data_IF_915800895007
#
_entry.id   IF_915800895007
#
_cell.length_a   1.000
_cell.length_b   1.000
_cell.length_c   1.000
_cell.angle_alpha   90.00
_cell.angle_beta   90.00
_cell.angle_gamma   90.00
#
_symmetry.space_group_name_H-M   'P 1'
#
loop_
_entity.id
_entity.type
_entity.pdbx_description
1 polymer ?
#
# COMPACT_ATOMS: atom_id res chain seq x y z
N UNK A 1 17.28 -15.53 11.92
CA UNK A 1 17.76 -15.22 10.20
C UNK A 1 18.77 -14.93 9.93
N UNK A 2 19.87 -15.04 10.48
CA UNK A 2 21.51 -15.32 10.02
C UNK A 2 22.02 -15.25 8.60
N UNK A 3 21.31 -16.84 8.17
CA UNK A 3 21.75 -17.08 7.02
C UNK A 3 20.93 -16.89 6.14
N UNK A 4 19.42 -17.71 6.03
CA UNK A 4 18.70 -17.59 4.88
C UNK A 4 18.24 -16.28 4.62
N UNK A 5 18.05 -15.47 5.43
CA UNK A 5 17.38 -13.88 5.19
C UNK A 5 18.64 -13.12 4.03
N UNK A 6 20.17 -13.23 4.44
CA UNK A 6 21.24 -12.62 3.92
C UNK A 6 21.04 -13.33 2.21
N UNK A 7 20.54 -14.72 2.32
CA UNK A 7 21.25 -15.14 0.97
C UNK A 7 19.69 -14.66 -0.02
N UNK A 8 18.72 -14.95 0.73
CA UNK A 8 17.17 -14.73 -0.49
C UNK A 8 18.00 -13.14 -0.60
N UNK A 9 17.96 -12.21 0.60
CA UNK A 9 18.08 -10.94 -0.14
C UNK A 9 19.36 -10.75 -0.99
N UNK A 10 20.85 -11.34 -1.20
CA UNK A 10 21.51 -11.29 -2.09
C UNK A 10 21.43 -11.92 -3.24
N UNK A 11 20.68 -13.13 -2.98
CA UNK A 11 20.35 -14.13 -4.49
C UNK A 11 19.80 -12.70 -5.45
N UNK A 12 18.23 -12.43 -4.71
CA UNK A 12 17.27 -11.25 -5.76
C UNK A 12 18.17 -10.21 -6.14
N UNK A 13 18.95 -9.42 -5.45
CA UNK A 13 19.77 -7.90 -5.46
C UNK A 13 20.57 -8.75 -6.80
N UNK A 14 21.46 -9.49 -6.99
CA UNK A 14 22.13 -10.86 -8.16
C UNK A 14 21.06 -10.40 -9.53
N UNK A 15 20.27 -11.36 -8.80
CA UNK A 15 19.45 -11.64 -9.84
C UNK A 15 18.68 -10.16 -10.34
N UNK A 16 18.39 -9.50 -9.78
CA UNK A 16 18.11 -8.31 -10.58
C UNK A 16 19.37 -7.62 -10.89
N UNK A 17 20.44 -7.28 -10.37
CA UNK A 17 21.75 -6.75 -11.33
C UNK A 17 21.48 -6.96 -12.36
N UNK A 18 21.50 -8.58 -12.50
CA UNK A 18 21.75 -9.35 -14.17
C UNK A 18 20.22 -9.07 -15.11
N UNK A 19 19.39 -8.93 -14.51
CA UNK A 19 18.19 -8.58 -15.44
C UNK A 19 18.24 -7.12 -15.72
N UNK A 20 18.94 -6.02 -15.47
CA UNK A 20 19.06 -4.83 -15.35
C UNK A 20 20.22 -5.06 -16.52
N UNK A 21 21.21 -5.34 -16.26
CA UNK A 21 22.07 -5.90 -16.95
C UNK A 21 21.59 -5.95 -18.50
N UNK A 22 21.11 -7.06 -18.44
CA UNK A 22 20.79 -7.52 -20.13
C UNK A 22 19.60 -6.90 -20.93
N UNK A 23 18.77 -6.31 -19.45
CA UNK A 23 17.33 -5.66 -20.67
C UNK A 23 17.41 -4.50 -20.32
N UNK A 24 18.00 -3.46 -19.40
CA UNK A 24 17.85 -2.54 -19.32
C UNK A 24 18.90 -0.96 -19.86
N UNK A 25 18.25 -0.30 -20.68
CA UNK A 25 19.27 1.01 -21.15
C UNK A 25 18.85 2.37 -20.82
N UNK A 26 19.25 3.09 -21.16
CA UNK A 26 18.89 4.42 -20.83
C UNK A 26 17.78 4.90 -22.07
N UNK A 27 16.48 6.13 -21.76
CA UNK A 27 16.16 6.56 -22.43
C UNK A 27 16.98 7.02 -23.46
N UNK A 28 17.78 8.02 -23.23
CA UNK A 28 18.61 8.62 -23.56
C UNK A 28 19.21 8.28 -25.18
N UNK A 29 19.31 6.97 -25.08
CA UNK A 29 20.06 6.09 -25.89
C UNK A 29 19.11 5.91 -27.95
N UNK A 30 17.94 6.35 -27.82
CA UNK A 30 17.10 6.07 -28.49
C UNK A 30 17.03 7.69 -29.00
N UNK A 31 17.41 8.85 -28.46
CA UNK A 31 17.29 10.12 -28.62
C UNK A 31 18.16 10.46 -30.13
N UNK A 32 19.89 9.92 -29.61
CA UNK A 32 20.48 10.15 -31.10
C UNK A 32 20.74 9.55 -32.00
N UNK A 33 19.34 8.53 -32.59
CA UNK A 33 18.98 7.96 -33.49
C UNK A 33 17.78 8.58 -34.30
N UNK A 34 16.74 9.44 -33.02
CA UNK A 34 15.54 9.88 -34.09
C UNK A 34 15.53 11.39 -33.92
N UNK A 35 15.89 12.19 -34.96
CA UNK A 35 15.14 13.60 -34.75
C UNK A 35 16.18 14.22 -34.05
N UNK A 36 16.58 16.10 -34.18
CA UNK A 36 17.23 17.14 -33.99
C UNK A 36 16.12 18.01 -33.58
N UNK A 37 14.55 18.15 -33.94
CA UNK A 37 13.76 19.14 -34.26
C UNK A 37 12.60 19.84 -33.34
N UNK A 38 12.64 18.50 -31.88
CA UNK A 38 11.79 19.36 -31.20
C UNK A 38 12.59 20.26 -30.06
N UNK A 39 11.46 21.64 -29.84
CA UNK A 39 12.01 22.60 -29.04
C UNK A 39 12.59 22.13 -27.71
N UNK A 40 13.58 21.93 -27.33
CA UNK A 40 13.94 21.44 -25.86
C UNK A 40 13.68 22.49 -24.61
N UNK A 41 12.60 23.12 -24.74
CA UNK A 41 11.90 23.72 -23.82
C UNK A 41 11.04 22.94 -23.11
N UNK A 42 10.06 22.20 -24.59
CA UNK A 42 8.92 21.58 -23.83
C UNK A 42 9.09 20.40 -23.59
N UNK A 43 10.66 19.77 -23.59
CA UNK A 43 10.63 17.99 -23.09
C UNK A 43 11.62 18.56 -21.72
N UNK A 44 12.43 19.50 -21.28
CA UNK A 44 12.75 19.93 -20.04
C UNK A 44 11.34 20.37 -18.70
N UNK A 45 10.39 21.36 -19.69
CA UNK A 45 9.08 21.62 -18.90
C UNK A 45 8.56 19.91 -18.36
N UNK A 46 8.31 19.22 -19.73
CA UNK A 46 7.79 17.93 -19.03
C UNK A 46 8.25 16.97 -18.02
N UNK A 47 9.65 17.00 -18.47
CA UNK A 47 10.83 16.31 -17.40
C UNK A 47 10.30 16.65 -15.69
N UNK A 48 10.39 17.85 -15.65
CA UNK A 48 10.57 18.63 -14.33
C UNK A 48 8.74 18.39 -13.85
N UNK A 49 7.93 18.52 -14.71
CA UNK A 49 6.56 18.02 -13.86
C UNK A 49 6.78 16.51 -13.80
N UNK A 50 6.97 15.97 -14.62
CA UNK A 50 6.71 14.41 -14.09
C UNK A 50 7.78 13.88 -13.05
N UNK A 51 9.18 14.90 -13.02
CA UNK A 51 9.69 14.52 -11.43
C UNK A 51 9.14 14.75 -10.38
N UNK A 52 8.24 16.10 -10.52
CA UNK A 52 7.22 16.33 -9.35
C UNK A 52 6.55 15.47 -8.68
N UNK A 53 6.02 14.99 -9.94
CA UNK A 53 4.43 13.92 -9.61
C UNK A 53 5.36 12.52 -8.96
N UNK A 54 6.31 11.64 -9.50
CA UNK A 54 6.91 10.82 -9.22
C UNK A 54 7.59 11.04 -7.30
N UNK A 55 8.51 12.08 -7.39
CA UNK A 55 8.80 12.55 -5.91
C UNK A 55 7.57 12.92 -4.87
N UNK A 56 6.14 13.49 -5.08
CA UNK A 56 5.17 12.90 -4.37
C UNK A 56 4.57 11.52 -4.38
N UNK A 57 4.72 10.48 -5.31
CA UNK A 57 3.90 9.24 -5.06
C UNK A 57 5.43 8.71 -4.15
N UNK A 58 6.71 8.67 -4.93
CA UNK A 58 7.46 8.37 -4.06
C UNK A 58 7.65 8.16 -1.80
N UNK A 59 7.64 9.60 -1.62
CA UNK A 59 7.17 10.01 -0.58
C UNK A 59 6.00 8.89 -0.26
N UNK A 60 5.15 9.08 -1.05
CA UNK A 60 3.88 8.02 -0.18
C UNK A 60 4.45 6.61 -0.05
N UNK A 61 5.19 5.91 -1.03
CA UNK A 61 5.94 4.83 -0.72
C UNK A 61 6.82 4.95 0.84
N UNK A 62 7.62 5.90 1.03
CA UNK A 62 8.86 5.68 1.78
C UNK A 62 8.03 5.96 3.16
N UNK A 63 7.82 7.45 3.25
CA UNK A 63 7.22 8.13 4.23
C UNK A 63 5.60 8.08 4.76
N UNK A 64 4.72 8.01 3.44
CA UNK A 64 3.60 7.78 3.84
C UNK A 64 2.87 6.23 4.55
N UNK A 65 3.11 5.25 3.64
CA UNK A 65 2.73 3.58 3.84
C UNK A 65 3.87 3.61 5.40
N UNK A 66 5.22 3.58 4.66
CA UNK A 66 6.00 3.38 5.80
C UNK A 66 5.94 4.04 7.58
N UNK A 67 5.54 5.05 7.47
CA UNK A 67 5.21 5.66 8.85
C UNK A 67 3.38 4.98 9.56
N UNK A 68 2.40 5.14 8.26
CA UNK A 68 1.33 4.88 8.65
C UNK A 68 1.07 3.56 9.55
N UNK A 69 2.59 2.66 9.08
CA UNK A 69 2.02 1.27 9.71
C UNK A 69 2.88 1.01 11.31
N UNK A 70 3.38 2.54 11.71
CA UNK A 70 4.29 2.30 13.08
C UNK A 70 2.59 2.91 14.26
N UNK A 71 1.97 2.51 13.85
CA UNK A 71 1.12 2.56 14.82
C UNK A 71 1.22 1.53 15.93
N UNK A 72 1.91 0.55 15.75
CA UNK A 72 1.85 -0.82 16.58
C UNK A 72 3.30 -0.11 17.59
N UNK A 73 3.02 -0.41 18.58
CA UNK A 73 3.73 0.59 19.78
C UNK A 73 5.49 -0.77 19.68
N UNK A 74 5.01 -1.34 19.47
CA UNK A 74 6.06 -2.52 19.98
C UNK A 74 6.74 -2.31 18.48
N UNK A 75 6.04 -2.39 17.74
CA UNK A 75 6.81 -3.10 15.66
C UNK A 75 6.89 -2.12 15.22
N UNK A 76 7.63 -0.91 15.37
CA UNK A 76 8.15 0.32 14.50
C UNK A 76 8.71 0.38 13.47
N UNK A 77 10.00 -0.47 14.68
CA UNK A 77 11.04 -0.30 13.18
C UNK A 77 10.90 -1.25 12.25
N UNK A 78 10.36 -2.55 12.73
CA UNK A 78 9.83 -3.77 11.35
C UNK A 78 8.90 -2.77 10.60
N UNK A 79 7.93 -2.40 10.95
CA UNK A 79 6.98 -1.28 9.85
C UNK A 79 7.67 -0.29 9.23
N UNK A 80 8.70 0.58 9.68
CA UNK A 80 9.23 1.15 8.53
C UNK A 80 10.40 0.78 8.18
N UNK A 81 11.32 -0.12 8.74
CA UNK A 81 12.29 -0.79 8.07
C UNK A 81 12.19 -1.89 7.30
N UNK A 82 11.30 -2.90 7.52
CA UNK A 82 10.87 -3.46 6.33
C UNK A 82 10.27 -2.86 4.85
N UNK A 83 9.11 -1.84 5.38
CA UNK A 83 8.51 -0.68 4.79
C UNK A 83 9.95 -0.65 3.23
N UNK A 84 10.78 -0.07 4.14
CA UNK A 84 12.34 0.65 3.27
C UNK A 84 12.71 -0.65 2.35
N UNK A 85 12.79 -1.81 3.19
CA UNK A 85 13.26 -3.24 2.40
C UNK A 85 12.40 -4.11 1.46
N UNK A 86 11.09 -3.98 1.42
CA UNK A 86 10.33 -4.16 0.32
C UNK A 86 9.98 -3.19 -0.64
N UNK A 87 9.99 -1.81 -0.51
CA UNK A 87 10.12 -0.64 -1.28
C UNK A 87 11.47 -0.82 -2.18
N UNK A 88 12.13 -1.15 -1.59
CA UNK A 88 14.00 -0.84 -2.50
C UNK A 88 13.60 -2.61 -3.35
N UNK A 89 13.27 -3.23 -3.07
CA UNK A 89 12.92 -4.85 -3.78
C UNK A 89 11.50 -4.38 -5.27
N UNK A 90 10.88 -3.80 -4.48
CA UNK A 90 9.66 -3.46 -5.26
C UNK A 90 9.80 -2.58 -6.60
N UNK A 91 10.36 -1.22 -5.99
CA UNK A 91 10.84 -0.62 -7.28
C UNK A 91 11.59 -1.15 -8.52
N UNK A 92 12.73 -1.53 -7.86
CA UNK A 92 13.79 -2.67 -9.00
C UNK A 92 12.30 -3.98 -9.87
N UNK A 93 12.06 -4.67 -8.86
CA UNK A 93 11.22 -5.72 -9.42
C UNK A 93 9.85 -5.01 -10.54
N UNK A 94 9.54 -4.32 -9.96
CA UNK A 94 7.93 -3.64 -10.44
C UNK A 94 8.81 -2.75 -11.46
N UNK A 95 9.62 -1.57 -11.73
CA UNK A 95 10.32 -1.38 -13.00
C UNK A 95 10.38 -2.24 -13.62
N UNK A 96 10.86 -3.49 -13.60
CA UNK A 96 11.16 -4.70 -14.85
C UNK A 96 10.33 -5.22 -15.55
N UNK A 97 9.36 -5.81 -14.71
CA UNK A 97 8.32 -6.53 -14.97
C UNK A 97 7.03 -5.64 -15.56
N UNK A 98 6.85 -4.33 -15.30
CA UNK A 98 6.38 -3.33 -16.15
C UNK A 98 6.57 -2.99 -17.42
N UNK A 99 8.41 -3.25 -17.75
CA UNK A 99 9.20 -2.77 -18.45
C UNK A 99 8.97 -3.75 -19.59
N UNK A 100 9.06 -5.56 -19.09
CA UNK A 100 9.04 -6.62 -19.91
C UNK A 100 7.57 -6.44 -20.43
N UNK A 101 6.56 -6.58 -19.70
CA UNK A 101 5.18 -6.45 -20.32
C UNK A 101 4.65 -5.81 -21.51
N UNK A 102 5.08 -4.15 -21.03
CA UNK A 102 4.85 -3.33 -22.41
C UNK A 102 5.48 -2.82 -23.27
N UNK A 103 6.70 -3.47 -23.17
CA UNK A 103 7.83 -3.77 -24.09
C UNK A 103 7.68 -4.49 -24.74
N UNK A 104 6.85 -5.65 -24.86
CA UNK A 104 7.05 -6.82 -25.62
C UNK A 104 8.35 -7.89 -25.13
N UNK A 105 8.63 -8.02 -24.27
CA UNK A 105 10.31 -8.68 -24.90
C UNK A 105 11.21 -7.86 -24.95
N UNK A 106 11.36 -6.55 -25.45
CA UNK A 106 12.16 -5.73 -26.27
C UNK A 106 13.24 -5.12 -25.04
N UNK A 107 14.20 -4.57 -25.49
CA UNK A 107 14.66 -3.69 -24.12
C UNK A 107 13.78 -2.50 -23.75
N UNK A 108 14.10 -2.47 -22.26
CA UNK A 108 13.40 -1.80 -21.45
C UNK A 108 13.78 -0.57 -21.24
N UNK A 109 13.69 1.10 -21.86
CA UNK A 109 13.97 1.90 -21.95
C UNK A 109 13.58 2.70 -20.88
N UNK A 110 14.77 3.31 -19.28
CA UNK A 110 14.29 3.48 -18.34
C UNK A 110 14.41 4.86 -18.20
N UNK A 111 12.96 5.62 -17.81
CA UNK A 111 12.64 6.90 -17.74
C UNK A 111 11.94 7.40 -16.20
N UNK A 112 11.23 8.28 -16.12
CA UNK A 112 10.69 8.84 -14.79
C UNK A 112 9.44 7.91 -14.96
N UNK A 113 8.91 7.57 -16.27
CA UNK A 113 7.32 7.17 -16.33
C UNK A 113 7.78 5.51 -15.80
N UNK A 114 8.91 4.79 -15.89
CA UNK A 114 9.23 3.19 -15.79
C UNK A 114 9.38 3.46 -13.85
N UNK A 115 10.05 4.48 -13.28
CA UNK A 115 9.88 5.02 -12.21
C UNK A 115 8.27 5.18 -11.37
N UNK A 116 7.67 5.63 -12.20
CA UNK A 116 6.64 5.71 -11.26
C UNK A 116 5.67 4.32 -11.42
N UNK A 117 6.01 3.51 -12.41
CA UNK A 117 5.05 2.66 -12.51
C UNK A 117 5.50 1.35 -11.47
N UNK A 118 7.10 1.04 -11.13
CA UNK A 118 7.72 0.75 -9.82
C UNK A 118 7.21 1.49 -9.14
N UNK A 119 6.49 2.34 -8.18
CA UNK A 119 6.12 2.90 -7.08
C UNK A 119 4.87 2.41 -7.08
N UNK A 120 3.79 2.41 -8.18
CA UNK A 120 2.63 1.81 -8.27
C UNK A 120 2.28 0.70 -7.87
N UNK A 121 3.28 0.15 -8.54
CA UNK A 121 3.53 -1.46 -8.42
C UNK A 121 3.86 -2.09 -6.89
N UNK A 122 4.69 -1.15 -6.25
CA UNK A 122 5.26 -1.47 -4.91
C UNK A 122 4.21 -0.96 -3.80
N UNK A 123 3.50 0.36 -4.60
CA UNK A 123 2.03 0.82 -3.23
C UNK A 123 1.43 -0.80 -3.17
N UNK A 124 0.87 -1.06 -4.12
CA UNK A 124 0.40 -2.76 -4.18
C UNK A 124 0.92 -3.78 -2.98
N UNK A 125 2.06 -3.76 -3.04
CA UNK A 125 2.75 -4.83 -2.08
C UNK A 125 2.41 -4.28 -0.66
N UNK A 126 2.90 -3.17 -0.63
CA UNK A 126 2.71 -2.09 0.82
C UNK A 126 1.20 -2.44 1.03
N UNK A 127 0.36 -2.23 0.27
CA UNK A 127 -1.23 -2.64 0.71
C UNK A 127 -1.57 -3.90 1.73
N UNK A 128 -0.64 -4.92 0.53
CA UNK A 128 -0.82 -6.33 1.68
C UNK A 128 0.20 -6.46 2.53
N UNK A 129 1.23 -5.88 2.45
CA UNK A 129 1.88 -5.66 3.61
C UNK A 129 1.57 -5.80 5.32
N UNK A 130 0.71 -4.49 5.01
CA UNK A 130 -0.21 -4.02 6.02
C UNK A 130 -1.70 -5.25 6.45
N UNK A 131 -1.93 -5.81 5.52
CA UNK A 131 -2.87 -7.19 5.73
C UNK A 131 -2.03 -8.01 6.99
N UNK A 132 -0.72 -8.40 6.70
CA UNK A 132 -0.22 -9.14 7.52
C UNK A 132 1.15 -8.59 8.41
N UNK A 133 1.06 -7.49 8.89
CA UNK A 133 1.92 -6.81 8.97
C UNK A 133 2.07 -7.65 10.35
N UNK A 134 3.58 -7.36 11.17
CA UNK A 134 3.70 -7.60 12.76
C UNK A 134 3.47 -9.54 12.42
N UNK A 135 3.25 -10.45 11.27
CA UNK A 135 3.04 -11.66 11.53
C UNK A 135 4.03 -12.74 10.92
N UNK A 136 4.24 -11.80 9.56
CA UNK A 136 5.50 -12.82 8.56
C UNK A 136 7.11 -11.80 8.75
N UNK A 137 7.70 -13.05 8.68
CA UNK A 137 8.95 -12.81 8.48
C UNK A 137 9.86 -12.11 7.46
N UNK A 138 10.60 -10.66 7.64
CA UNK A 138 11.17 -10.26 6.89
C UNK A 138 11.55 -10.86 5.27
N UNK A 139 11.95 -12.42 4.76
CA UNK A 139 12.09 -13.46 3.87
C UNK A 139 10.90 -13.60 3.53
N UNK A 140 9.33 -13.68 4.09
CA UNK A 140 8.67 -14.00 3.41
C UNK A 140 8.12 -12.83 2.71
N UNK A 141 8.45 -11.66 3.42
CA UNK A 141 8.20 -10.44 2.28
C UNK A 141 8.69 -9.95 1.17
N UNK A 142 9.77 -10.79 1.38
CA UNK A 142 10.67 -10.46 0.32
C UNK A 142 10.34 -11.66 -1.09
N UNK A 143 9.61 -13.10 -0.74
CA UNK A 143 9.33 -13.84 -1.96
C UNK A 143 7.65 -13.63 -2.13
N UNK A 144 6.80 -12.64 -1.12
CA UNK A 144 5.37 -11.99 -1.35
C UNK A 144 5.67 -10.78 -2.51
N UNK A 145 6.68 -10.05 -2.39
CA UNK A 145 7.20 -8.78 -2.95
C UNK A 145 6.93 -9.22 -4.53
N UNK A 146 7.97 -10.91 -5.01
CA UNK A 146 8.07 -10.98 -6.19
C UNK A 146 6.95 -11.55 -6.58
N UNK A 147 6.11 -12.32 -5.35
CA UNK A 147 5.18 -13.28 -6.29
C UNK A 147 3.55 -11.75 -6.82
N UNK A 148 3.66 -11.08 -5.60
CA UNK A 148 2.46 -10.70 -5.34
C UNK A 148 2.55 -9.41 -7.19
N UNK A 149 3.99 -8.58 -7.16
CA UNK A 149 4.26 -7.62 -8.69
C UNK A 149 4.11 -8.37 -9.71
N UNK A 150 4.51 -9.66 -10.00
CA UNK A 150 4.48 -10.85 -10.74
C UNK A 150 3.02 -10.83 -11.05
N UNK A 151 1.69 -11.21 -10.44
CA UNK A 151 0.35 -11.32 -10.57
C UNK A 151 -0.05 -9.77 -10.61
N UNK A 152 0.20 -8.36 -9.94
CA UNK A 152 0.00 -7.52 -10.40
C UNK A 152 -0.19 -6.71 -11.83
N UNK A 153 1.45 -7.49 -12.60
CA UNK A 153 1.45 -6.73 -13.19
C UNK A 153 0.81 -7.45 -14.95
N UNK A 154 0.60 -8.68 -14.56
CA UNK A 154 -0.77 -9.74 -15.02
C UNK A 154 -2.08 -9.13 -15.19
N UNK A 155 -2.26 -8.65 -13.97
CA UNK A 155 -4.05 -8.08 -14.25
C UNK A 155 -4.11 -6.53 -14.59
N UNK A 156 -2.92 -5.80 -14.05
CA UNK A 156 -2.73 -4.60 -14.69
C UNK A 156 -2.43 -4.61 -16.21
N UNK A 157 -2.22 -5.51 -16.82
CA UNK A 157 -1.99 -5.37 -18.35
C UNK A 157 -3.67 -5.62 -19.06
N UNK A 158 -4.64 -7.05 -18.19
CA UNK A 158 -5.75 -7.68 -18.65
C UNK A 158 -6.26 -6.25 -18.40
N UNK A 159 -6.48 -5.01 -17.59
CA UNK A 159 -7.35 -4.58 -17.49
C UNK A 159 -7.01 -3.21 -18.14
N UNK A 160 -5.53 -2.92 -18.44
CA UNK A 160 -5.08 -1.70 -19.58
C UNK A 160 -5.34 -2.03 -20.63
N UNK A 161 -5.02 -2.91 -20.98
CA UNK A 161 -4.63 -3.67 -22.60
C UNK A 161 -5.71 -4.28 -23.40
N UNK A 162 -6.56 -5.03 -21.92
CA UNK A 162 -7.16 -6.01 -22.94
C UNK A 162 -8.57 -5.59 -22.76
N UNK A 163 -9.23 -5.28 -21.29
CA UNK A 163 -10.25 -4.51 -21.41
C UNK A 163 -10.62 -3.08 -21.66
N UNK A 164 -9.43 -2.19 -21.83
CA UNK A 164 -9.50 -0.67 -22.10
C UNK A 164 -10.27 -0.25 -21.31
N UNK A 165 -10.19 -0.89 -19.72
CA UNK A 165 -11.00 -0.16 -18.86
C UNK A 165 -9.80 1.10 -17.92
N UNK A 166 -10.87 1.98 -17.78
CA UNK A 166 -10.47 3.36 -17.45
C UNK A 166 -10.10 2.83 -15.52
N UNK A 167 -8.60 3.66 -15.17
CA UNK A 167 -8.34 3.11 -13.62
C UNK A 167 -7.44 4.05 -13.21
N UNK A 168 -7.58 5.41 -13.33
CA UNK A 168 -6.56 6.15 -13.77
C UNK A 168 -5.53 6.45 -12.32
N UNK A 169 -6.47 6.26 -11.06
CA UNK A 169 -5.82 6.35 -9.62
C UNK A 169 -5.45 5.17 -9.09
N UNK A 170 -5.82 3.97 -9.50
CA UNK A 170 -5.84 2.53 -9.44
C UNK A 170 -6.49 2.03 -8.29
N UNK A 171 -8.23 2.09 -8.21
CA UNK A 171 -9.35 1.68 -7.59
C UNK A 171 -9.07 0.56 -7.35
N UNK A 172 -9.36 -0.31 -8.34
CA UNK A 172 -9.36 -1.34 -9.10
C UNK A 172 -8.02 -2.43 -8.70
N UNK A 173 -6.90 -1.76 -9.75
CA UNK A 173 -5.65 -2.52 -10.10
C UNK A 173 -4.66 -2.17 -9.47
N UNK A 174 -4.29 -1.12 -8.12
CA UNK A 174 -3.63 -1.25 -7.03
C UNK A 174 -4.60 -1.44 -5.34
N UNK A 175 -5.59 -0.57 -5.44
CA UNK A 175 -6.41 -1.11 -3.82
C UNK A 175 -6.85 -1.94 -3.80
N UNK A 176 -8.16 -1.98 -4.45
CA UNK A 176 -8.91 -3.69 -4.49
C UNK A 176 -7.64 -4.78 -4.68
N UNK A 177 -7.12 -4.89 -5.64
CA UNK A 177 -6.36 -5.98 -5.86
C UNK A 177 -5.01 -6.24 -4.68
N UNK A 178 -4.18 -5.10 -4.31
CA UNK A 178 -3.92 -5.16 -3.21
C UNK A 178 -4.38 -5.48 -1.32
N UNK A 179 -5.17 -5.35 -1.23
CA UNK A 179 -6.09 -5.30 -0.03
C UNK A 179 -6.88 -6.80 -0.65
N UNK A 180 -6.98 -7.29 -1.28
CA UNK A 180 -7.96 -8.81 -1.38
C UNK A 180 -6.73 -10.10 -1.54
N UNK A 181 -5.30 -9.18 -1.96
CA UNK A 181 -4.38 -10.28 -2.18
C UNK A 181 -3.30 -10.56 -0.82
N UNK A 182 -3.52 -9.18 -0.19
CA UNK A 182 -3.12 -9.55 1.66
C UNK A 182 -4.25 -10.12 2.65
N UNK A 183 -5.42 -9.96 2.06
CA UNK A 183 -6.57 -10.50 2.74
C UNK A 183 -6.53 -12.02 2.84
N UNK A 184 -6.11 -12.53 1.15
CA UNK A 184 -5.95 -13.70 0.91
C UNK A 184 -4.66 -14.58 1.40
N UNK A 185 -3.65 -13.94 1.74
CA UNK A 185 -2.29 -14.32 2.01
C UNK A 185 -2.77 -14.56 3.80
N UNK A 186 -3.39 -13.60 4.32
CA UNK A 186 -3.82 -13.37 6.18
C UNK A 186 -4.84 -14.34 6.52
N UNK A 187 -5.66 -14.80 5.26
CA UNK A 187 -6.31 -15.92 5.59
C UNK A 187 -5.75 -17.27 5.51
N UNK A 188 -4.53 -17.55 4.74
CA UNK A 188 -3.77 -18.79 4.51
C UNK A 188 -3.06 -19.15 5.47
N UNK A 189 -2.62 -18.16 6.43
CA UNK A 189 -1.91 -17.67 7.55
C UNK A 189 -2.23 -17.51 8.56
N UNK A 190 -3.49 -17.83 8.67
CA UNK A 190 -4.62 -16.77 9.81
C UNK A 190 -4.14 -18.16 11.39
N UNK A 191 -3.97 -17.78 12.30
CA UNK A 191 -3.72 -18.24 14.16
C UNK A 191 -4.80 -17.89 14.29
N UNK A 192 -5.68 -19.61 15.23
CA UNK A 192 -6.95 -19.41 15.46
C UNK A 192 -6.46 -18.52 17.58
N UNK A 193 -5.28 -18.35 18.11
CA UNK A 193 -5.28 -17.71 18.77
C UNK A 193 -5.42 -16.10 18.76
N UNK A 194 -5.25 -15.40 17.29
CA UNK A 194 -6.02 -13.99 17.49
C UNK A 194 -7.50 -13.96 17.03
N UNK A 195 -8.17 -15.06 17.09
CA UNK A 195 -9.85 -14.71 17.78
C UNK A 195 -10.04 -14.11 19.17
N UNK A 196 -9.02 -13.56 20.15
CA UNK A 196 -8.57 -13.41 21.44
C UNK A 196 -8.41 -12.08 21.02
N UNK A 197 -7.89 -11.23 20.20
CA UNK A 197 -7.02 -10.52 20.06
C UNK A 197 -5.38 -10.61 20.43
N UNK A 198 -4.40 -9.75 20.39
CA UNK A 198 -3.30 -10.32 20.29
C UNK A 198 -2.68 -8.92 21.25
N UNK A 199 -1.79 -9.28 22.79
CA UNK A 199 -1.63 -8.38 23.52
C UNK A 199 -0.54 -7.35 23.43
N UNK A 200 -0.03 -7.82 21.91
CA UNK A 200 1.08 -6.94 21.71
C UNK A 200 0.32 -5.92 20.17
N UNK A 201 -0.60 -6.02 19.97
CA UNK A 201 -1.59 -5.19 18.79
C UNK A 201 -2.01 -4.24 19.73
N UNK A 202 -1.30 -3.65 19.96
CA UNK A 202 -1.47 -2.22 20.51
C UNK A 202 -0.90 -0.57 19.77
N UNK A 203 -1.72 0.32 20.13
CA UNK A 203 -0.81 1.75 19.86
C UNK A 203 -1.05 2.04 20.99
N UNK A 204 0.21 3.26 21.06
CA UNK A 204 0.56 3.90 21.97
C UNK A 204 0.50 5.91 21.57
N UNK A 205 0.21 6.63 22.86
CA UNK A 205 -0.04 8.25 22.30
C UNK A 205 1.21 8.37 21.08
N UNK A 206 2.62 7.70 21.45
CA UNK A 206 3.11 8.85 20.69
C UNK A 206 3.49 7.60 19.26
N UNK A 207 3.09 6.26 19.43
CA UNK A 207 2.90 5.46 17.89
C UNK A 207 2.06 6.12 17.16
N UNK A 208 0.74 6.61 17.60
CA UNK A 208 -0.34 7.35 16.77
C UNK A 208 0.14 8.27 16.13
N UNK A 209 0.93 8.98 17.21
CA UNK A 209 1.21 10.59 16.56
C UNK A 209 2.27 10.29 15.87
N UNK A 210 3.09 9.17 15.41
CA UNK A 210 3.98 9.08 14.35
C UNK A 210 3.05 8.41 13.17
N UNK A 211 2.09 6.99 13.27
CA UNK A 211 1.37 7.26 12.49
C UNK A 211 0.15 8.62 11.41
N UNK A 212 0.24 8.67 12.45
CA UNK A 212 -0.45 10.26 11.97
C UNK A 212 0.51 10.65 10.85
N UNK A 213 1.91 10.47 10.94
CA UNK A 213 3.08 11.61 9.78
C UNK A 213 2.33 10.78 8.68
N UNK A 214 2.55 9.49 8.70
CA UNK A 214 2.15 8.65 7.38
C UNK A 214 0.83 8.62 6.96
N UNK A 215 -0.04 9.06 7.59
CA UNK A 215 -1.28 9.54 7.34
C UNK A 215 -1.30 11.27 6.69
N UNK A 216 -0.76 12.11 6.95
CA UNK A 216 -0.64 13.14 6.15
C UNK A 216 0.13 13.10 5.44
N UNK A 217 0.75 12.53 4.78
CA UNK A 217 2.15 12.61 3.63
C UNK A 217 1.41 11.94 2.91
N UNK A 218 0.57 11.07 3.10
CA UNK A 218 -0.56 10.42 1.94
C UNK A 218 -1.37 11.18 1.39
N UNK A 219 -2.10 11.78 3.03
CA UNK A 219 -3.83 12.23 2.09
C UNK A 219 -3.08 13.72 1.53
N UNK A 220 -1.92 14.72 1.69
CA UNK A 220 -1.50 15.41 0.96
C UNK A 220 -0.83 15.12 -0.40
N UNK A 221 -0.43 14.10 -0.39
CA UNK A 221 0.14 13.84 -2.14
C UNK A 221 -0.66 12.62 -3.11
N UNK A 222 -1.57 12.32 -2.05
CA UNK A 222 -2.42 12.03 -3.39
C UNK A 222 -3.70 12.11 -4.05
N UNK A 223 -3.21 13.64 -4.70
CA UNK A 223 -4.02 14.35 -5.72
C UNK A 223 -2.71 13.94 -6.51
N UNK A 224 -1.70 13.71 -6.65
CA UNK A 224 -0.52 13.72 -7.30
C UNK A 224 -0.65 11.93 -7.67
N UNK A 225 -0.46 11.03 -7.26
CA UNK A 225 -0.95 9.55 -6.90
C UNK A 225 -2.07 9.27 -7.91
N UNK A 226 -3.24 10.20 -7.80
CA UNK A 226 -4.39 9.88 -8.91
C UNK A 226 -4.42 10.36 -10.63
N UNK A 227 -3.42 11.41 -10.25
CA UNK A 227 -3.01 11.97 -11.70
C UNK A 227 -1.66 11.91 -12.36
N UNK A 228 -0.77 11.41 -12.01
CA UNK A 228 0.38 10.99 -12.20
C UNK A 228 0.58 10.43 -13.59
N UNK A 229 -0.46 9.14 -14.31
CA UNK A 229 -0.41 8.75 -15.54
C UNK A 229 -1.89 9.11 -16.14
N UNK A 230 -2.27 10.53 -15.62
CA UNK A 230 -3.71 10.96 -15.95
C UNK A 230 -2.86 11.81 -17.45
N UNK A 231 -3.96 12.09 -18.59
CA UNK A 231 -3.27 12.54 -20.11
C UNK A 231 -2.79 14.03 -19.74
N UNK A 232 -1.40 14.84 -19.84
CA UNK A 232 -1.38 16.20 -19.25
C UNK A 232 -2.48 16.94 -19.86
N UNK A 233 -2.86 18.15 -19.01
CA UNK A 233 -4.04 19.11 -19.18
C UNK A 233 -5.14 18.95 -18.61
N UNK A 234 -6.44 18.73 -19.14
CA UNK A 234 -7.70 18.66 -18.93
C UNK A 234 -7.82 17.59 -17.85
N UNK A 235 -7.21 16.09 -18.19
CA UNK A 235 -7.94 15.08 -18.01
C UNK A 235 -6.73 15.02 -16.21
N UNK A 236 -5.07 15.44 -16.28
CA UNK A 236 -4.80 15.69 -14.80
C UNK A 236 -5.39 16.72 -14.04
N UNK A 237 -6.00 17.68 -14.44
CA UNK A 237 -6.44 19.05 -13.51
C UNK A 237 -7.41 18.21 -13.03
N UNK A 238 -8.75 17.74 -13.63
CA UNK A 238 -9.61 17.22 -12.76
C UNK A 238 -9.29 16.07 -12.25
N UNK A 239 -8.48 14.82 -12.27
CA UNK A 239 -7.55 13.78 -11.33
C UNK A 239 -7.22 14.52 -10.19
N UNK A 240 -6.67 15.89 -10.15
CA UNK A 240 -6.30 16.67 -9.01
C UNK A 240 -7.04 17.57 -8.35
N UNK A 241 -8.29 17.93 -8.92
CA UNK A 241 -9.34 18.60 -8.35
C UNK A 241 -10.40 17.52 -7.62
N UNK A 242 -10.80 16.73 -8.48
CA UNK A 242 -11.40 15.88 -7.34
C UNK A 242 -11.22 15.01 -6.74
N UNK A 243 -9.99 14.39 -6.75
CA UNK A 243 -9.49 13.89 -5.58
C UNK A 243 -9.54 14.73 -4.50
N UNK A 244 -8.95 16.16 -4.55
CA UNK A 244 -8.47 16.91 -2.92
C UNK A 244 -10.11 17.09 -2.58
N UNK A 245 -11.45 17.57 -3.71
CA UNK A 245 -12.84 17.09 -3.11
C UNK A 245 -12.66 16.12 -2.27
N UNK A 246 -12.95 14.77 -2.88
CA UNK A 246 -12.74 13.76 -2.12
C UNK A 246 -12.36 13.46 -1.52
N UNK A 247 -11.09 13.79 -0.79
CA UNK A 247 -9.79 13.87 0.35
C UNK A 247 -10.93 14.63 1.35
N UNK A 248 -11.24 15.74 1.00
CA UNK A 248 -11.97 16.61 2.52
C UNK A 248 -13.20 16.18 2.50
N UNK A 249 -13.95 15.67 2.13
CA UNK A 249 -15.29 15.13 2.18
C UNK A 249 -15.14 14.13 2.85
N UNK A 250 -14.22 13.32 2.94
CA UNK A 250 -14.08 11.62 3.53
C UNK A 250 -13.38 12.12 4.80
N UNK A 251 -13.04 13.27 5.09
CA UNK A 251 -12.06 13.47 6.39
C UNK A 251 -13.16 13.91 6.94
N UNK A 252 -14.44 14.68 6.77
CA UNK A 252 -15.23 15.02 7.45
C UNK A 252 -16.19 14.08 8.10
N UNK A 253 -16.53 13.39 7.01
CA UNK A 253 -17.57 12.26 7.48
C UNK A 253 -16.24 11.01 8.09
N UNK A 254 -15.65 10.77 7.86
CA UNK A 254 -14.59 9.85 8.55
C UNK A 254 -14.47 10.29 10.39
N UNK A 255 -14.41 11.57 10.60
CA UNK A 255 -15.00 12.40 11.69
C UNK A 255 -16.06 12.07 12.62
N UNK A 256 -16.81 12.31 11.55
CA UNK A 256 -18.60 12.42 12.32
C UNK A 256 -18.79 11.11 12.38
N UNK A 257 -18.64 9.84 12.10
CA UNK A 257 -18.87 8.69 11.71
C UNK A 257 -18.01 7.61 12.97
N UNK A 258 -16.79 8.05 13.21
CA UNK A 258 -15.69 7.72 13.95
C UNK A 258 -16.53 8.46 15.54
N UNK A 259 -16.92 9.38 15.39
CA UNK A 259 -17.72 10.03 16.98
C UNK A 259 -18.94 9.16 17.28
N UNK A 260 -19.58 9.14 15.86
CA UNK A 260 -21.30 8.24 16.03
C UNK A 260 -20.77 6.79 16.38
N UNK A 261 -20.07 5.94 16.41
CA UNK A 261 -19.62 4.89 16.28
C UNK A 261 -19.12 3.99 17.75
N UNK A 262 -18.21 5.16 18.20
CA UNK A 262 -17.56 4.99 19.67
C UNK A 262 -18.42 5.67 20.36
N UNK A 263 -17.51 4.95 22.08
CA UNK A 263 -18.30 5.20 22.89
C UNK A 263 -18.45 6.91 23.71
N UNK A 264 -19.62 7.95 24.04
CA UNK A 264 -19.75 8.98 24.33
C UNK A 264 -19.06 9.92 23.17
N UNK A 265 -19.07 9.46 22.58
CA UNK A 265 -19.15 10.41 21.18
C UNK A 265 -16.89 11.06 20.93
N UNK A 266 -16.17 10.11 21.18
CA UNK A 266 -15.23 9.88 21.18
C UNK A 266 -14.39 9.82 20.11
N UNK A 267 -13.24 10.58 19.19
CA UNK A 267 -12.46 10.14 18.17
C UNK A 267 -11.88 8.56 18.10
N UNK A 268 -11.29 7.62 17.52
CA UNK A 268 -10.83 6.35 17.38
C UNK A 268 -9.72 7.12 16.49
N UNK A 269 -8.07 7.24 17.00
CA UNK A 269 -7.53 7.31 16.03
C UNK A 269 -7.31 6.20 14.62
N UNK A 270 -7.20 4.90 14.74
CA UNK A 270 -7.14 4.50 13.98
C UNK A 270 -8.32 4.78 12.76
N UNK A 271 -9.53 5.03 13.21
CA UNK A 271 -10.13 5.65 12.24
C UNK A 271 -9.61 7.10 11.40
N UNK A 272 -8.95 7.87 12.24
CA UNK A 272 -8.37 9.09 11.99
C UNK A 272 -7.39 8.47 10.98
N UNK A 273 -6.47 8.08 11.15
CA UNK A 273 -5.17 7.44 10.66
C UNK A 273 -5.88 6.61 9.38
N UNK A 274 -6.96 6.08 8.60
CA UNK A 274 -7.13 5.42 8.23
C UNK A 274 -7.98 5.62 6.97
N UNK A 275 -9.17 5.71 7.80
CA UNK A 275 -10.88 6.30 7.35
C UNK A 275 -10.57 7.66 6.53
N UNK A 276 -10.11 8.43 6.85
CA UNK A 276 -9.68 9.71 6.01
C UNK A 276 -9.09 9.78 4.95
N UNK A 277 -8.27 8.77 4.64
CA UNK A 277 -7.76 8.53 3.19
C UNK A 277 -8.74 7.58 2.07
N UNK A 278 -9.20 7.05 2.68
CA UNK A 278 -10.31 6.01 1.86
C UNK A 278 -10.99 6.95 0.45
N UNK A 279 -11.29 8.21 0.59
CA UNK A 279 -11.49 9.32 -0.38
C UNK A 279 -10.28 8.96 -1.29
N UNK A 280 -9.38 9.43 -1.48
CA UNK A 280 -8.50 9.23 -2.30
C UNK A 280 -8.36 7.70 -3.29
N UNK A 281 -8.68 6.70 -2.14
CA UNK A 281 -8.77 5.55 -2.75
C UNK A 281 -10.37 5.15 -3.59
N UNK A 282 -11.04 5.61 -2.98
CA UNK A 282 -12.60 5.31 -3.73
C UNK A 282 -12.75 6.42 -5.07
N UNK A 283 -11.94 7.58 -5.27
CA UNK A 283 -12.24 8.26 -6.11
C UNK A 283 -11.29 8.07 -7.59
N UNK A 284 -10.13 6.90 -7.13
CA UNK A 284 -8.95 6.97 -8.22
C UNK A 284 -9.81 6.59 -9.66
N UNK A 285 -10.17 5.52 -9.73
CA UNK A 285 -10.99 5.27 -10.94
C UNK A 285 -11.36 6.16 -11.42
N UNK A 286 -12.22 7.08 -10.99
CA UNK A 286 -12.63 8.31 -12.17
C UNK A 286 -12.28 9.78 -11.55
N UNK A 287 -10.82 9.55 -10.68
CA UNK A 287 -10.51 10.66 -11.25
C UNK A 287 -10.44 11.67 -12.18
N UNK A 288 -10.06 11.56 -13.59
CA UNK A 288 -9.92 11.71 -14.32
C UNK A 288 -11.22 11.99 -15.84
N UNK A 289 -12.54 11.39 -14.90
CA UNK A 289 -13.85 11.03 -15.54
C UNK A 289 -14.66 12.93 -15.37
N UNK A 290 -15.34 13.15 -16.19
CA UNK A 290 -15.75 14.82 -16.14
C UNK A 290 -17.21 14.77 -14.94
N UNK A 291 -16.57 13.87 -13.73
CA UNK A 291 -17.70 14.29 -12.63
C UNK A 291 -17.62 15.87 -12.15
N UNK A 292 -18.86 16.33 -11.65
CA UNK A 292 -18.72 17.27 -11.05
C UNK A 292 -18.30 17.16 -9.86
N UNK A 293 -17.53 18.44 -9.20
CA UNK A 293 -16.64 18.60 -7.75
C UNK A 293 -18.13 17.87 -6.74
N UNK A 294 -19.34 18.21 -6.87
CA UNK A 294 -20.29 17.55 -5.89
C UNK A 294 -19.82 16.05 -5.93
N UNK A 295 -20.02 15.74 -6.72
CA UNK A 295 -19.61 13.96 -7.70
C UNK A 295 -18.95 13.00 -6.49
N UNK A 296 -17.67 13.97 -6.44
CA UNK A 296 -16.26 13.21 -5.87
C UNK A 296 -16.80 13.80 -4.46
N UNK A 297 -16.82 14.69 -3.68
CA UNK A 297 -17.85 15.20 -2.39
C UNK A 297 -18.91 13.90 -2.19
N UNK A 298 -19.41 13.17 -2.86
CA UNK A 298 -20.25 12.47 -2.81
C UNK A 298 -19.58 10.77 -2.13
N UNK A 299 -18.45 11.06 -3.57
CA UNK A 299 -18.19 9.75 -3.36
C UNK A 299 -17.01 9.36 -1.89
N UNK A 300 -16.42 10.64 -1.86
CA UNK A 300 -15.72 10.67 -0.62
C UNK A 300 -16.19 10.55 0.42
N UNK A 301 -17.38 11.17 0.89
CA UNK A 301 -18.25 11.06 2.18
C UNK A 301 -18.79 9.24 2.09
N UNK A 302 -19.05 8.78 0.83
CA UNK A 302 -19.37 7.49 1.06
C UNK A 302 -18.14 6.34 1.42
N UNK A 303 -16.99 6.51 0.99
CA UNK A 303 -15.84 5.98 1.23
C UNK A 303 -15.44 6.11 2.74
N UNK A 304 -15.82 7.37 3.43
CA UNK A 304 -14.99 7.79 4.50
C UNK A 304 -16.27 7.05 5.48
N UNK A 305 -17.70 6.82 5.37
CA UNK A 305 -18.76 6.09 6.05
C UNK A 305 -18.22 4.39 6.16
N UNK A 306 -17.89 4.14 5.04
CA UNK A 306 -18.04 2.57 4.50
C UNK A 306 -16.82 2.39 5.26
N UNK A 307 -15.41 3.02 5.35
CA UNK A 307 -14.35 2.99 5.56
C UNK A 307 -14.34 2.51 7.77
N UNK A 308 -15.18 3.30 8.12
CA UNK A 308 -15.30 3.38 9.64
C UNK A 308 -16.59 2.21 9.86
N UNK A 309 -17.42 2.22 9.28
CA UNK A 309 -17.90 0.81 9.74
C UNK A 309 -17.25 -0.48 9.12
N UNK A 310 -16.32 -0.40 8.19
CA UNK A 310 -15.35 -1.97 8.13
C UNK A 310 -14.35 -1.72 9.78
N UNK A 311 -13.78 -0.60 9.45
CA UNK A 311 -13.08 -0.86 10.66
C UNK A 311 -13.89 -1.33 12.42
N UNK A 312 -14.86 -0.88 12.41
CA UNK A 312 -16.10 -0.98 13.83
C UNK A 312 -16.29 -2.33 13.50
N UNK A 313 -16.83 -2.69 12.49
CA UNK A 313 -17.63 -3.92 12.74
C UNK A 313 -17.39 -5.50 11.46
N UNK A 314 -16.59 -4.91 10.17
CA UNK A 314 -16.53 -5.70 9.54
C UNK A 314 -14.80 -6.23 9.79
N UNK A 315 -13.86 -5.64 10.43
CA UNK A 315 -12.46 -6.31 10.92
C UNK A 315 -12.89 -7.05 11.93
N UNK A 316 -13.62 -6.68 12.95
CA UNK A 316 -13.78 -7.68 14.00
C UNK A 316 -14.83 -9.15 13.30
N UNK A 317 -15.52 -8.86 12.75
CA UNK A 317 -15.82 -9.97 11.72
C UNK A 317 -15.16 -10.87 11.31
N UNK A 318 -14.31 -10.76 10.45
CA UNK A 318 -13.08 -11.33 9.67
C UNK A 318 -12.57 -12.02 10.14
N UNK A 319 -11.88 -11.78 11.51
CA UNK A 319 -10.92 -11.82 12.55
C UNK A 319 -11.57 -13.38 12.88
N UNK A 320 -12.82 -13.11 13.85
CA UNK A 320 -13.21 -13.61 14.58
C UNK A 320 -14.12 -15.08 13.14
N UNK A 321 -15.23 -14.69 12.96
CA UNK A 321 -16.13 -15.67 11.50
C UNK A 321 -15.63 -16.01 10.41
N UNK A 322 -14.53 -15.14 9.73
CA UNK A 322 -13.80 -15.55 8.61
C UNK A 322 -12.71 -15.92 8.43
N UNK A 323 -12.14 -15.83 9.80
CA UNK A 323 -10.68 -16.30 9.86
C UNK A 323 -9.44 -15.65 9.02
N UNK A 324 -9.85 -14.09 8.93
CA UNK A 324 -9.06 -13.15 8.55
C UNK A 324 -8.72 -12.14 9.00
N UNK A 325 -7.05 -11.94 9.77
CA UNK A 325 -6.69 -10.92 10.68
C UNK A 325 -6.02 -10.58 9.68
N UNK A 326 -6.56 -8.88 9.54
CA UNK A 326 -6.35 -8.05 9.15
C UNK A 326 -5.81 -7.23 9.60
N UNK A 327 -4.69 -6.65 10.15
CA UNK A 327 -3.56 -6.10 11.38
C UNK A 327 -3.89 -4.15 11.00
N UNK A 328 -3.46 -3.76 9.90
CA UNK A 328 -3.78 -2.24 9.33
C UNK A 328 -5.43 -2.30 8.82
N UNK A 329 -5.98 -2.97 8.80
CA UNK A 329 -8.14 -2.97 8.41
C UNK A 329 -7.48 -2.65 6.90
N UNK A 330 -6.81 -2.95 5.96
CA UNK A 330 -6.34 -2.90 4.38
C UNK A 330 -7.61 -2.68 3.64
N UNK A 331 -8.63 -3.77 4.75
CA UNK A 331 -9.64 -4.25 3.56
C UNK A 331 -10.80 -2.67 3.73
N UNK A 332 -10.41 -2.11 4.81
CA UNK A 332 -11.38 -0.70 5.40
C UNK A 332 -10.89 0.36 4.71
N UNK A 333 -9.69 0.39 4.39
CA UNK A 333 -9.08 1.72 3.68
C UNK A 333 -9.16 1.54 1.59
N UNK A 334 -8.31 -0.05 1.63
CA UNK A 334 -8.09 0.01 0.38
C UNK A 334 -9.36 -0.91 -0.17
N UNK A 335 -9.26 -2.31 0.12
CA UNK A 335 -10.06 -3.19 -0.51
C UNK A 335 -11.68 -2.44 -0.64
N UNK A 336 -12.67 -2.34 0.52
CA UNK A 336 -14.26 -1.52 0.22
C UNK A 336 -14.34 -0.33 -0.74
N UNK A 337 -13.09 0.83 0.16
CA UNK A 337 -13.05 2.20 -1.20
C UNK A 337 -12.82 1.79 -1.86
N UNK A 338 -11.74 0.43 -2.78
CA UNK A 338 -11.56 0.64 -4.02
C UNK A 338 -12.34 -0.39 -4.95
N UNK A 339 -13.17 -0.99 -4.54
CA UNK A 339 -14.62 -1.59 -4.62
C UNK A 339 -15.54 -0.27 -4.91
N UNK A 340 -15.41 0.75 -3.97
CA UNK A 340 -16.69 2.12 -4.43
C UNK A 340 -16.21 2.43 -5.66
N UNK A 341 -14.70 2.76 -5.97
CA UNK A 341 -14.27 3.79 -6.96
C UNK A 341 -14.47 2.59 -8.16
N UNK A 342 -14.81 1.51 -8.51
CA UNK A 342 -14.79 0.69 -9.86
C UNK A 342 -16.59 0.36 -9.95
N UNK A 343 -17.57 0.73 -9.00
CA UNK A 343 -18.75 1.08 -8.69
C UNK A 343 -19.13 2.54 -9.26
N UNK A 344 -18.72 3.43 -8.54
CA UNK A 344 -18.75 4.65 -9.05
C UNK A 344 -18.37 5.04 -10.51
N UNK A 345 -17.33 4.51 -10.60
CA UNK A 345 -17.06 4.81 -12.28
C UNK A 345 -17.88 3.75 -13.26
N UNK A 346 -18.70 2.59 -12.78
CA UNK A 346 -19.72 2.24 -13.98
C UNK A 346 -20.77 3.63 -13.70
N UNK A 347 -21.12 4.08 -12.35
CA UNK A 347 -22.54 4.99 -12.71
C UNK A 347 -21.55 5.82 -13.71
N UNK A 348 -20.65 6.61 -13.28
CA UNK A 348 -19.70 7.66 -14.27
C UNK A 348 -20.08 7.29 -15.24
N UNK A 349 -19.85 6.74 -16.00
CA UNK A 349 -19.72 5.62 -17.60
C UNK A 349 -21.32 6.04 -17.77
N UNK A 350 -21.92 5.26 -17.01
CA UNK A 350 -23.39 5.13 -17.81
C UNK A 350 -24.34 6.49 -17.86
N UNK A 351 -23.88 8.00 -16.95
CA UNK A 351 -24.13 9.17 -17.02
C UNK A 351 -23.34 9.56 -18.18
N UNK A 352 -22.25 9.29 -18.88
CA UNK A 352 -21.51 10.23 -19.90
C UNK A 352 -20.12 10.91 -19.29
N UNK A 353 -19.68 11.04 -18.19
CA UNK A 353 -18.59 11.13 -17.35
C UNK A 353 -17.67 11.14 -18.30
N UNK A 354 -17.41 9.56 -19.15
CA UNK A 354 -15.79 9.17 -20.05
C UNK A 354 -16.93 8.47 -20.97
N UNK A 355 -15.95 8.53 -22.20
CA UNK A 355 -16.30 7.59 -23.12
C UNK A 355 -15.13 6.67 -23.35
N UNK A 356 -14.16 6.72 -22.17
CA UNK A 356 -12.88 5.43 -22.44
C UNK A 356 -13.39 4.49 -22.77
N UNK A 357 -14.52 3.84 -21.57
CA UNK A 357 -14.73 2.73 -21.52
C UNK A 357 -16.05 2.10 -21.66
N UNK A 358 -17.05 1.02 -21.77
CA UNK A 358 -17.98 1.04 -21.37
C UNK A 358 -18.13 0.26 -19.99
N UNK A 359 -19.80 0.05 -18.98
CA UNK A 359 -19.99 -0.39 -17.83
C UNK A 359 -19.66 -1.37 -17.67
N UNK A 360 -19.72 -2.05 -18.81
CA UNK A 360 -19.35 -4.03 -18.82
C UNK A 360 -17.46 -4.22 -18.71
N UNK A 361 -17.04 -3.18 -19.49
CA UNK A 361 -15.61 -3.55 -19.06
C UNK A 361 -14.91 -2.77 -17.87
N UNK A 362 -15.41 -1.61 -17.33
CA UNK A 362 -14.96 -1.64 -15.86
C UNK A 362 -15.47 -2.40 -14.86
N UNK A 363 -16.57 -3.28 -15.54
CA UNK A 363 -17.47 -4.48 -14.28
C UNK A 363 -15.99 -5.64 -14.85
N UNK A 364 -15.96 -6.13 -15.32
CA UNK A 364 -14.82 -6.86 -15.95
C UNK A 364 -13.68 -6.61 -15.23
N UNK A 365 -12.98 -5.42 -15.44
CA UNK A 365 -11.68 -4.82 -14.77
C UNK A 365 -11.81 -4.96 -13.39
N UNK A 366 -12.69 -4.44 -12.54
CA UNK A 366 -13.52 -4.77 -11.14
C UNK A 366 -12.96 -6.38 -10.70
N UNK A 367 -14.06 -7.49 -11.69
CA UNK A 367 -14.04 -8.67 -11.44
C UNK A 367 -12.81 -9.37 -11.24
N UNK A 368 -12.06 -8.74 -12.60
CA UNK A 368 -10.35 -9.73 -13.04
C UNK A 368 -9.47 -8.91 -11.45
N UNK A 369 -9.63 -7.83 -11.23
CA UNK A 369 -8.31 -7.29 -10.16
C UNK A 369 -8.86 -7.91 -8.90
N UNK A 370 -9.48 -8.51 -8.34
CA UNK A 370 -10.48 -8.75 -7.27
C UNK A 370 -10.14 -10.66 -7.57
N UNK A 371 -10.78 -10.45 -8.79
CA UNK A 371 -10.34 -12.50 -8.45
C UNK A 371 -9.21 -13.19 -9.04
N UNK A 372 -8.42 -12.21 -9.38
CA UNK A 372 -6.84 -12.39 -9.43
C UNK A 372 -5.88 -12.21 -8.08
N UNK A 373 -6.62 -11.06 -7.82
CA UNK A 373 -5.73 -11.02 -6.37
C UNK A 373 -6.09 -12.15 -5.42
N UNK A 374 -7.18 -12.45 -5.39
CA UNK A 374 -7.38 -13.28 -4.64
C UNK A 374 -7.17 -14.84 -4.70
N UNK A 375 -6.90 -15.21 -5.75
CA UNK A 375 -6.25 -16.33 -6.39
C UNK A 375 -4.52 -15.97 -6.01
N UNK A 376 -3.93 -15.33 -6.99
CA UNK A 376 -2.60 -14.87 -6.20
C UNK A 376 -2.25 -15.10 -5.08
N UNK A 377 -3.39 -14.16 -3.80
CA UNK A 377 -2.93 -14.36 -2.59
C UNK A 377 -3.04 -15.64 -2.00
N UNK A 378 -4.08 -16.58 -2.06
CA UNK A 378 -3.98 -17.96 -1.81
C UNK A 378 -2.96 -18.49 -2.34
N UNK A 379 -2.01 -18.80 -3.76
CA UNK A 379 -1.20 -19.07 -3.89
C UNK A 379 0.16 -18.74 -3.01
N UNK A 380 0.07 -17.25 -3.07
CA UNK A 380 1.39 -17.07 -2.29
C UNK A 380 1.51 -17.14 -0.78
N UNK A 381 0.17 -17.17 -0.48
CA UNK A 381 0.05 -17.77 0.90
C UNK A 381 0.38 -19.18 1.27
N UNK A 382 -0.47 -20.49 0.41
CA UNK A 382 0.15 -21.05 0.47
C UNK A 382 1.61 -21.56 0.34
N UNK A 383 2.26 -20.66 -0.60
CA UNK A 383 4.07 -20.84 -0.54
C UNK A 383 4.49 -20.22 0.34
N UNK A 384 4.33 -19.49 0.93
CA UNK A 384 4.80 -18.76 2.51
C UNK A 384 4.33 -19.38 3.67
N UNK A 385 3.66 -20.53 3.77
CA UNK A 385 3.30 -21.12 4.96
C UNK A 385 4.17 -22.58 4.55
N UNK A 386 4.21 -22.87 3.74
CA UNK A 386 4.45 -24.74 2.80
C UNK A 386 5.88 -24.51 2.98
N UNK A 387 6.08 -24.13 2.06
CA UNK A 387 7.91 -23.58 0.83
C UNK A 387 8.54 -23.00 1.53
N UNK A 388 8.32 -21.52 1.73
CA UNK A 388 8.83 -20.50 2.25
C UNK A 388 9.38 -20.79 4.22
N UNK A 389 8.49 -20.96 4.64
CA UNK A 389 8.19 -20.86 6.17
C UNK A 389 9.10 -19.67 6.90
N UNK A 390 9.40 -19.57 8.39
CA UNK A 390 10.15 -18.61 9.00
C UNK A 390 8.66 -17.58 9.60
N UNK A 391 7.75 -17.48 9.79
CA UNK A 391 6.50 -17.12 10.70
C UNK A 391 7.74 -16.88 11.76
N UNK A 392 7.48 -16.05 12.81
CA UNK A 392 7.73 -15.91 14.22
C UNK A 392 6.53 -16.49 14.80
N UNK A 393 7.23 -17.30 16.11
CA UNK A 393 5.90 -17.60 16.70
C UNK A 393 4.96 -17.23 17.42
N UNK A 394 3.49 -17.21 17.51
CA UNK A 394 2.51 -16.51 17.45
C UNK A 394 2.74 -15.32 18.52
N UNK A 395 3.60 -16.00 19.97
CA UNK A 395 3.65 -15.04 20.90
C UNK A 395 4.74 -13.85 21.03
N UNK A 396 5.26 -13.86 19.85
CA UNK A 396 6.66 -13.05 19.15
C UNK A 396 5.23 -12.25 18.40
N UNK A 397 4.43 -12.13 18.00
CA UNK A 397 3.81 -11.63 17.01
C UNK A 397 3.61 -9.84 17.80
N UNK A 398 4.01 -8.57 16.36
CA UNK A 398 3.94 -7.56 16.66
C UNK A 398 4.84 -7.16 17.63
N UNK A 399 6.41 -7.73 17.88
CA UNK A 399 7.65 -7.38 18.43
C UNK A 399 8.71 -7.28 17.66
N UNK A 400 9.20 -5.95 17.58
CA UNK A 400 10.68 -5.59 16.83
C UNK A 400 11.77 -6.66 17.27
N UNK A 401 11.83 -7.05 18.74
CA UNK A 401 12.86 -7.75 19.14
C UNK A 401 13.21 -8.78 18.74
N UNK A 402 12.55 -9.64 17.97
CA UNK A 402 12.59 -10.73 16.91
C UNK A 402 13.77 -10.88 15.93
N UNK A 403 13.29 -8.99 15.25
CA UNK A 403 14.29 -9.26 14.39
C UNK A 403 15.28 -7.97 14.37
N UNK A 404 15.28 -7.50 15.07
CA UNK A 404 16.04 -6.07 15.23
C UNK A 404 16.57 -6.15 17.41
N UNK A 405 17.78 -5.56 17.21
CA UNK A 405 18.67 -5.32 18.27
C UNK A 405 17.61 -3.88 19.33
N UNK A 406 17.36 -4.45 19.74
CA UNK A 406 16.07 -3.62 21.25
C UNK A 406 16.93 -2.92 21.75
N UNK A 407 17.30 -1.85 22.49
CA UNK A 407 17.79 -1.33 24.12
C UNK A 407 16.45 -1.23 24.74
N UNK A 408 16.19 -2.49 25.63
CA UNK A 408 15.17 -2.64 26.52
C UNK A 408 15.98 -1.48 27.83
N UNK A 409 15.08 -0.12 28.00
CA UNK A 409 15.56 0.55 29.33
C UNK A 409 14.28 -0.10 30.20
N UNK A 410 15.16 -1.11 31.07
CA UNK A 410 14.30 -1.54 32.37
C UNK A 410 14.00 -0.07 33.18
N UNK A 411 12.61 0.67 33.06
CA UNK A 411 12.37 1.35 34.47
C UNK A 411 12.45 0.57 35.85
N UNK A 412 13.51 0.83 36.53
CA UNK A 412 13.55 0.57 37.94
C UNK A 412 13.39 1.19 38.93
N UNK A 413 11.78 1.80 39.55
CA UNK A 413 11.45 2.15 40.21
C UNK A 413 12.21 2.06 41.49
N UNK A 414 13.20 2.02 41.68
CA UNK A 414 14.06 1.64 43.56
C UNK A 414 12.83 2.77 44.10
N UNK A 415 12.31 2.17 44.80
CA UNK A 415 11.32 2.90 46.06
C UNK A 415 12.08 3.03 47.19
N UNK A 416 12.70 4.04 47.79
CA UNK A 416 13.34 4.16 49.01
C UNK A 416 12.61 5.44 49.37
N UNK A 417 12.56 5.25 50.74
CA UNK A 417 11.64 6.52 51.67
C UNK A 417 11.36 7.77 51.31
N UNK A 418 12.82 8.64 50.04
CA UNK A 418 13.01 9.75 50.21
C UNK A 418 13.44 10.48 49.03
N UNK A 419 13.60 9.58 48.22
CA UNK A 419 14.04 9.92 46.33
C UNK A 419 13.42 9.28 45.19
N UNK A 420 13.09 9.52 44.73
CA UNK A 420 13.09 9.09 42.66
C UNK A 420 14.21 9.03 42.51
N UNK A 421 14.92 7.45 42.07
CA UNK A 421 16.16 7.97 41.16
C UNK A 421 15.98 7.14 39.86
N UNK A 422 15.76 7.91 38.64
CA UNK A 422 15.89 7.06 37.43
C UNK A 422 17.33 6.40 37.05
N UNK A 423 17.44 5.55 37.18
CA UNK A 423 18.27 4.84 36.43
C UNK A 423 18.25 3.54 35.14
N UNK A 424 18.87 3.96 33.86
CA UNK A 424 18.56 2.86 32.94
C UNK A 424 19.74 1.89 33.29
N UNK A 425 19.25 0.86 33.38
CA UNK A 425 19.69 -0.50 32.86
C UNK A 425 19.37 -0.89 31.72
N UNK A 426 20.98 -1.16 31.15
CA UNK A 426 21.03 -2.12 29.92
C UNK A 426 20.84 -3.59 29.91
N UNK A 427 19.15 -4.32 29.94
CA UNK A 427 19.32 -5.02 29.79
C UNK A 427 19.65 -6.15 28.38
N UNK A 428 20.71 -6.65 28.82
CA UNK A 428 21.57 -7.82 27.66
C UNK A 428 19.46 -8.63 27.21
N UNK A 429 19.43 -8.96 25.86
CA UNK A 429 18.33 -9.56 25.82
C UNK A 429 19.01 -11.25 26.50
N UNK A 430 17.86 -11.76 27.17
CA UNK A 430 18.37 -13.34 27.81
C UNK A 430 18.66 -13.99 26.35
N UNK A 431 19.95 -14.36 26.17
CA UNK A 431 19.98 -15.06 24.75
C UNK A 431 19.21 -16.63 25.51
N UNK A 432 18.07 -16.49 24.83
CA UNK A 432 17.63 -17.75 24.44
C UNK A 432 18.89 -18.96 24.39
N UNK A 433 19.00 -19.18 24.62
CA UNK A 433 20.08 -20.56 24.53
C UNK A 433 19.39 -21.29 23.23
N UNK A 434 20.51 -21.67 22.50
CA UNK A 434 19.86 -22.90 21.61
C UNK A 434 19.70 -24.10 21.27
N UNK A 435 18.92 -24.74 21.76
CA UNK A 435 18.65 -26.04 21.77
C UNK A 435 17.84 -26.15 20.52
#
# INVERSE_FOLDING_TARGET
MKLKFPVVAIVLEVAMIILFGYFVEYETEQINLQQPNTTNSTKVDRFLELHSLFQDVHVMIFVGFGFLMTFLKNYGFSSVGINLLIAALGLQWGTFMWGIVHNHGQKIHIGIKNMINGDLSTATVLISFGAVLGKISPTQMLVMTILEIAAFVGNEYLVGEIFKASDIGASMTIHAFGAYFGLAVAGILYQPSLRKGHEMEKSAYHSDLFAMIGTLFLWMFWPSFNSVIAETGEKQYMAIVNTYFSLVACVLTAYAFSSLVEKRGRLDMVHIQNATLAGGVALGTCADMKIHPYGSMIIGSIAGIVSVFGFKFLTPFFTTKLRIHDTCGVHNVHGLPGVVGGLASIVAIALGASKTSTMAMQAAALGSSIGTAVVGGLITGLILKFIVRGQPSERNFFDDSVYWEVLYSVLIKDVSDDYISERFVQQKPKCLSAS
#
